data_IF_136194643633
#
_entry.id   IF_136194643633
#
_cell.length_a   1.000
_cell.length_b   1.000
_cell.length_c   1.000
_cell.angle_alpha   90.00
_cell.angle_beta   90.00
_cell.angle_gamma   90.00
#
_symmetry.space_group_name_H-M   'P 1'
#
loop_
_entity.id
_entity.type
_entity.pdbx_description
1 polymer ?
#
# COMPACT_ATOMS: atom_id res chain seq x y z
N UNK A 1 -22.32 19.14 -1.06
CA UNK A 1 -21.89 17.22 -0.73
C UNK A 1 -20.56 17.63 -1.59
N UNK A 2 -19.32 17.19 -0.96
CA UNK A 2 -17.67 17.37 -1.40
C UNK A 2 -17.47 16.27 -2.59
N UNK A 3 -17.53 17.15 -4.02
CA UNK A 3 -17.46 16.29 -5.33
C UNK A 3 -15.91 15.72 -5.23
N UNK A 4 -15.51 14.93 -5.17
CA UNK A 4 -13.95 14.34 -5.14
C UNK A 4 -13.29 14.34 -6.85
N UNK A 5 -12.78 14.89 -7.38
CA UNK A 5 -12.55 15.60 -9.04
C UNK A 5 -11.47 13.95 -9.45
N UNK A 6 -10.80 13.53 -8.34
CA UNK A 6 -9.54 13.26 -8.22
C UNK A 6 -9.34 11.48 -7.70
N UNK A 7 -8.80 10.57 -9.00
CA UNK A 7 -8.71 9.51 -8.38
C UNK A 7 -7.42 8.96 -7.97
N UNK A 8 -6.63 8.32 -6.79
CA UNK A 8 -5.99 8.15 -6.25
C UNK A 8 -5.58 6.34 -6.00
N UNK A 9 -4.34 6.07 -6.19
CA UNK A 9 -3.82 4.82 -5.70
C UNK A 9 -3.21 4.72 -4.46
N UNK A 10 -3.65 3.95 -3.96
CA UNK A 10 -2.83 3.82 -2.73
C UNK A 10 -1.60 3.23 -2.39
N UNK A 11 -0.49 3.47 -1.77
CA UNK A 11 0.38 2.84 -1.47
C UNK A 11 0.32 1.93 -0.59
N UNK A 12 0.45 0.28 -0.78
CA UNK A 12 0.84 0.00 0.76
C UNK A 12 2.36 -0.75 1.50
N UNK A 13 2.31 -0.70 2.67
CA UNK A 13 3.53 -1.06 2.89
C UNK A 13 3.54 -1.36 4.31
N UNK A 14 5.30 -1.07 5.12
CA UNK A 14 4.97 -1.67 6.55
C UNK A 14 6.11 -0.13 6.76
N UNK A 15 5.91 0.90 7.96
CA UNK A 15 6.55 1.41 8.33
C UNK A 15 7.48 1.50 9.76
N UNK A 16 6.97 0.32 10.40
CA UNK A 16 8.05 -0.48 11.35
C UNK A 16 9.16 -1.33 10.86
N UNK A 17 10.48 -1.33 10.89
CA UNK A 17 11.15 -2.52 10.71
C UNK A 17 10.67 -3.95 11.22
N UNK A 18 10.75 -4.71 10.51
CA UNK A 18 10.59 -6.25 10.46
C UNK A 18 11.99 -6.96 11.13
N UNK A 19 11.33 -7.58 12.20
CA UNK A 19 12.31 -8.79 12.85
C UNK A 19 12.75 -9.57 12.68
N UNK A 20 13.61 -10.00 12.43
CA UNK A 20 13.78 -11.69 12.44
C UNK A 20 14.67 -12.76 13.65
N UNK A 21 14.31 -13.05 14.37
CA UNK A 21 14.82 -13.87 15.34
C UNK A 21 15.13 -15.34 14.80
N UNK A 22 16.01 -15.62 14.89
CA UNK A 22 17.06 -17.54 14.76
C UNK A 22 16.77 -18.26 15.92
N UNK A 23 15.90 -19.25 15.90
CA UNK A 23 15.63 -19.59 16.92
C UNK A 23 16.47 -20.93 17.11
N UNK A 24 17.11 -21.63 16.09
CA UNK A 24 18.41 -22.20 15.66
C UNK A 24 19.18 -22.39 14.18
N UNK A 25 20.15 -23.20 14.21
CA UNK A 25 20.68 -23.17 12.91
C UNK A 25 19.67 -23.17 11.74
N UNK A 26 18.77 -23.93 11.83
CA UNK A 26 17.97 -23.68 10.29
C UNK A 26 16.22 -23.22 10.87
N UNK A 27 15.55 -22.90 11.76
CA UNK A 27 14.66 -22.24 12.42
C UNK A 27 15.11 -21.25 12.49
N UNK A 28 13.63 -19.46 11.96
CA UNK A 28 13.89 -18.58 11.79
C UNK A 28 11.98 -18.36 12.19
N UNK A 29 12.21 -16.82 13.18
CA UNK A 29 10.57 -16.41 13.05
C UNK A 29 10.85 -15.11 12.83
N UNK A 30 10.21 -14.71 11.34
CA UNK A 30 9.82 -13.25 10.85
C UNK A 30 8.69 -12.90 11.42
N UNK A 31 8.97 -11.55 12.05
CA UNK A 31 7.85 -10.73 12.76
C UNK A 31 7.30 -9.64 11.85
N UNK A 32 6.62 -9.66 11.13
CA UNK A 32 5.86 -8.55 10.03
C UNK A 32 4.88 -7.66 10.90
N UNK A 33 5.41 -6.06 10.53
CA UNK A 33 3.88 -5.43 11.57
C UNK A 33 3.05 -5.04 10.62
N UNK A 34 2.04 -4.24 10.73
CA UNK A 34 0.79 -4.07 10.38
C UNK A 34 1.32 -3.01 9.32
N UNK A 35 0.49 -3.70 8.51
CA UNK A 35 0.42 -3.27 7.06
C UNK A 35 0.12 -1.75 7.06
N UNK A 36 0.45 -0.71 6.32
CA UNK A 36 -0.01 0.67 6.32
C UNK A 36 -0.14 0.92 5.12
N UNK A 37 -1.04 2.24 5.31
CA UNK A 37 -0.84 3.40 3.67
C UNK A 37 0.79 3.87 4.10
N UNK A 38 1.52 3.70 3.24
CA UNK A 38 2.61 4.73 3.09
C UNK A 38 2.58 5.82 2.22
N UNK A 39 1.70 6.21 1.45
CA UNK A 39 1.72 6.58 0.51
C UNK A 39 0.58 6.86 -0.71
N UNK A 40 0.50 8.21 -0.97
CA UNK A 40 -1.11 7.71 -2.30
C UNK A 40 -0.02 8.44 -3.39
N UNK A 41 -0.45 7.90 -4.57
CA UNK A 41 -0.30 8.41 -6.08
C UNK A 41 -1.25 8.58 -6.83
N UNK A 42 -1.82 9.74 -7.73
CA UNK A 42 -2.26 10.05 -8.49
C UNK A 42 -2.93 8.68 -9.56
N UNK A 43 -3.98 8.20 -10.11
CA UNK A 43 -3.74 6.82 -9.88
C UNK A 43 -3.96 6.90 -11.41
N UNK A 44 -2.96 6.21 -12.08
CA UNK A 44 -2.59 5.77 -13.55
C UNK A 44 -3.46 5.70 -14.68
N UNK A 45 -4.49 4.96 -13.98
CA UNK A 45 -5.38 3.91 -14.90
C UNK A 45 -6.68 5.47 -15.31
N UNK A 46 -6.76 5.88 -14.57
CA UNK A 46 -8.03 7.09 -14.43
C UNK A 46 -7.88 8.18 -13.84
N UNK A 47 -6.71 9.13 -14.01
CA UNK A 47 -6.31 10.53 -12.81
C UNK A 47 -7.39 11.06 -12.71
N UNK A 48 -8.62 11.31 -13.64
CA UNK A 48 -9.66 12.49 -13.61
C UNK A 48 -10.61 11.61 -13.67
N UNK A 49 -11.89 12.20 -13.17
CA UNK A 49 -13.54 11.77 -13.19
C UNK A 49 -14.08 13.17 -14.36
N UNK A 50 -13.91 12.98 -15.79
CA UNK A 50 -14.64 13.62 -16.00
C UNK A 50 -16.31 14.05 -15.98
N UNK A 51 -17.15 14.54 -15.63
CA UNK A 51 -18.18 14.88 -15.55
C UNK A 51 -18.60 16.01 -16.68
N UNK A 52 -19.58 15.83 -17.87
CA UNK A 52 -20.04 16.58 -18.66
C UNK A 52 -21.58 16.40 -18.11
N UNK A 53 -22.33 17.13 -18.10
CA UNK A 53 -23.82 17.41 -18.58
C UNK A 53 -24.23 18.89 -19.31
N UNK A 54 -23.19 19.83 -18.95
CA UNK A 54 -23.53 21.34 -19.20
C UNK A 54 -22.04 21.91 -19.84
N UNK A 55 -20.62 21.36 -20.34
CA UNK A 55 -19.92 21.73 -21.48
C UNK A 55 -19.22 22.93 -20.69
N UNK A 56 -18.93 23.12 -19.88
CA UNK A 56 -17.91 24.13 -19.33
C UNK A 56 -16.51 23.10 -18.94
N UNK A 57 -15.66 23.18 -19.43
CA UNK A 57 -14.43 22.43 -19.13
C UNK A 57 -13.49 23.70 -18.79
N UNK A 58 -13.57 23.99 -17.56
CA UNK A 58 -12.62 24.82 -16.71
C UNK A 58 -11.44 23.73 -16.26
N UNK A 59 -10.65 23.29 -17.21
CA UNK A 59 -9.28 22.85 -17.24
C UNK A 59 -8.26 24.22 -16.53
N UNK A 60 -9.23 25.24 -15.78
CA UNK A 60 -8.29 26.46 -15.62
C UNK A 60 -7.79 25.88 -14.20
N UNK A 61 -6.58 26.26 -14.05
CA UNK A 61 -5.67 26.07 -13.00
C UNK A 61 -5.33 24.68 -12.88
N UNK A 62 -3.88 24.23 -13.52
CA UNK A 62 -2.49 23.71 -12.71
C UNK A 62 -2.61 24.52 -11.47
N UNK A 63 -3.77 24.10 -10.14
CA UNK A 63 -3.24 23.95 -8.83
C UNK A 63 -2.64 23.46 -8.31
N UNK A 64 -1.77 23.89 -7.95
CA UNK A 64 -0.53 22.86 -7.54
C UNK A 64 -1.09 21.54 -7.27
N UNK A 65 0.17 20.08 -7.68
CA UNK A 65 -0.48 19.06 -7.72
C UNK A 65 0.09 18.80 -5.79
N UNK A 66 0.58 19.83 -5.04
CA UNK A 66 0.48 19.82 -3.60
C UNK A 66 -0.60 19.70 -3.00
N UNK A 67 -1.53 20.63 -3.59
CA UNK A 67 -2.99 20.72 -3.09
C UNK A 67 -3.69 19.42 -3.02
N UNK A 68 -3.26 18.49 -4.45
CA UNK A 68 -4.08 17.07 -4.68
C UNK A 68 -3.58 16.65 -3.38
N UNK A 69 -2.21 16.29 -3.00
CA UNK A 69 -1.85 15.57 -2.25
C UNK A 69 -1.98 15.82 -0.62
N UNK A 70 -2.38 17.51 -0.36
CA UNK A 70 -3.02 17.40 0.65
C UNK A 70 -4.58 17.28 0.98
N UNK A 71 -5.25 16.96 0.21
CA UNK A 71 -6.66 16.28 -0.35
C UNK A 71 -6.79 14.97 0.14
N UNK A 72 -5.38 14.21 -0.42
CA UNK A 72 -6.16 13.10 -0.50
C UNK A 72 -5.64 12.49 0.96
N UNK A 73 -4.46 12.94 1.61
CA UNK A 73 -4.31 12.93 2.68
C UNK A 73 -5.52 13.43 3.64
N UNK A 74 -6.31 13.70 3.66
CA UNK A 74 -7.64 14.10 4.27
C UNK A 74 -9.30 13.78 3.75
N UNK A 75 -8.84 12.94 2.47
CA UNK A 75 -9.98 11.81 1.85
C UNK A 75 -10.32 10.61 2.10
N UNK A 76 -9.27 9.79 2.88
CA UNK A 76 -10.10 8.87 3.49
C UNK A 76 -9.05 7.80 4.65
N UNK A 77 -9.16 7.81 5.87
CA UNK A 77 -8.50 6.85 6.62
C UNK A 77 -9.27 5.51 6.42
N UNK A 78 -10.47 5.88 5.94
CA UNK A 78 -12.01 4.41 5.74
C UNK A 78 -11.22 4.13 4.50
N UNK A 79 -11.31 5.05 3.29
CA UNK A 79 -10.92 3.99 1.80
C UNK A 79 -9.94 3.44 2.03
N UNK A 80 -8.73 4.00 2.49
CA UNK A 80 -7.96 3.30 2.72
C UNK A 80 -7.23 1.86 4.00
N UNK A 81 -8.23 2.02 4.83
CA UNK A 81 -8.70 1.08 5.59
C UNK A 81 -9.55 -0.24 4.58
N UNK A 82 -10.21 0.01 3.98
CA UNK A 82 -11.06 -0.82 2.98
C UNK A 82 -10.09 -1.21 2.22
N UNK A 83 -9.46 -0.44 1.69
CA UNK A 83 -8.07 -0.58 0.02
C UNK A 83 -6.53 -1.89 0.68
N UNK A 84 -6.49 -1.36 2.03
CA UNK A 84 -5.83 -2.50 2.42
C UNK A 84 -6.27 -4.00 2.89
N UNK A 85 -7.68 -3.94 3.69
CA UNK A 85 -8.26 -4.72 4.29
C UNK A 85 -8.57 -6.43 3.09
N UNK A 86 -8.54 -5.31 1.55
CA UNK A 86 -8.81 -5.84 0.30
C UNK A 86 -7.20 -6.71 -0.27
N UNK A 87 -6.69 -6.04 0.12
CA UNK A 87 -5.02 -6.60 -0.75
C UNK A 87 -4.23 -7.59 0.47
N UNK A 88 -4.78 -7.46 1.90
CA UNK A 88 -4.63 -8.04 2.80
C UNK A 88 -3.33 -8.88 2.58
N UNK A 89 -4.30 -10.10 2.18
CA UNK A 89 -3.89 -11.42 2.22
C UNK A 89 -2.87 -11.56 0.59
N UNK A 90 -2.92 -10.40 -0.26
CA UNK A 90 -2.01 -10.88 -1.11
C UNK A 90 -0.75 -10.08 -0.62
N UNK A 91 -0.52 -9.06 -0.14
CA UNK A 91 0.87 -8.54 0.45
C UNK A 91 0.98 -9.54 1.25
N UNK A 92 0.37 -9.92 2.40
CA UNK A 92 0.76 -11.36 3.30
C UNK A 92 1.35 -12.53 2.63
N UNK A 93 1.38 -12.72 1.53
CA UNK A 93 1.29 -13.95 0.59
C UNK A 93 2.82 -13.44 -0.09
N UNK A 94 2.68 -12.38 -1.24
CA UNK A 94 3.89 -11.22 -1.20
C UNK A 94 4.84 -11.24 -0.38
N UNK A 95 4.74 -11.01 0.87
CA UNK A 95 6.37 -11.11 1.74
C UNK A 95 6.35 -12.25 1.92
N UNK A 96 5.71 -13.22 2.38
CA UNK A 96 6.25 -14.87 2.61
C UNK A 96 7.39 -15.52 1.42
N UNK A 97 6.75 -14.65 0.26
CA UNK A 97 7.40 -15.29 -1.10
C UNK A 97 8.51 -14.63 -1.20
N UNK A 98 8.60 -13.10 -0.79
CA UNK A 98 9.72 -12.80 -0.87
C UNK A 98 10.95 -13.49 -0.18
N UNK A 99 10.45 -13.95 1.51
CA UNK A 99 11.55 -13.85 2.48
C UNK A 99 11.90 -15.42 2.14
N UNK A 100 11.16 -16.29 2.07
CA UNK A 100 11.23 -17.66 1.79
C UNK A 100 12.27 -17.80 0.35
N UNK A 101 12.22 -16.90 -0.70
CA UNK A 101 13.52 -16.90 -1.65
C UNK A 101 14.82 -16.55 -1.68
N UNK A 102 14.69 -15.29 -0.21
CA UNK A 102 15.54 -15.02 -0.10
C UNK A 102 16.82 -16.15 1.21
N UNK A 103 15.75 -16.44 2.13
CA UNK A 103 16.50 -17.45 2.79
C UNK A 103 16.32 -19.19 2.17
N UNK A 104 15.78 -19.64 1.33
CA UNK A 104 15.96 -20.61 0.34
C UNK A 104 17.27 -20.90 -0.37
N UNK A 105 17.31 -19.87 -0.75
CA UNK A 105 18.48 -19.53 -2.02
C UNK A 105 19.56 -19.66 -1.26
N UNK A 106 19.97 -19.20 0.35
CA UNK A 106 21.06 -19.63 1.29
C UNK A 106 21.41 -20.86 1.46
N UNK A 107 20.15 -21.35 1.67
CA UNK A 107 19.29 -22.88 2.11
C UNK A 107 18.61 -23.23 2.19
N UNK A 108 18.26 -24.24 1.24
CA UNK A 108 16.89 -24.43 1.07
C UNK A 108 16.19 -25.60 1.90
N UNK A 109 16.87 -25.50 3.28
CA UNK A 109 16.12 -26.48 4.39
C UNK A 109 16.05 -25.92 5.34
N UNK A 110 15.73 -24.39 5.05
CA UNK A 110 15.72 -23.41 6.42
C UNK A 110 14.09 -23.37 6.30
N UNK A 111 13.82 -23.44 7.46
CA UNK A 111 12.28 -23.19 7.92
C UNK A 111 12.09 -22.37 8.63
N UNK A 112 10.75 -21.12 7.96
CA UNK A 112 10.95 -19.85 8.21
C UNK A 112 8.72 -19.98 8.70
N UNK A 113 9.19 -19.54 10.29
CA UNK A 113 7.91 -19.00 11.02
C UNK A 113 7.34 -17.51 10.56
N UNK A 114 6.31 -17.09 10.04
CA UNK A 114 6.14 -15.87 9.88
C UNK A 114 4.80 -15.94 10.85
N UNK A 115 5.15 -14.21 11.81
CA UNK A 115 3.58 -13.43 12.51
C UNK A 115 3.36 -12.22 11.90
N UNK A 116 2.41 -12.31 12.04
CA UNK A 116 2.00 -10.96 11.46
C UNK A 116 1.23 -9.78 12.38
N UNK A 117 1.62 -8.88 12.51
CA UNK A 117 0.78 -7.94 13.58
C UNK A 117 -0.36 -7.39 13.14
#
# INVERSE_FOLDING_TARGET
>A
MQQNLLNYDAKLGIKKPISIHKEDSKNYTITIPEFEVIGVALSRKNPYKLYDKEGELLSIGTEDIDTGALTVNKLSNESQKKYLNQYKDLIRESAKNFYDTMFKSIDPDINIKYEFK
#
